data_IF_401726098459
#
_entry.id   IF_401726098459
#
_cell.length_a   1.000
_cell.length_b   1.000
_cell.length_c   1.000
_cell.angle_alpha   90.00
_cell.angle_beta   90.00
_cell.angle_gamma   90.00
#
_symmetry.space_group_name_H-M   'P 1'
#
loop_
_entity.id
_entity.type
_entity.pdbx_description
1 polymer ?
#
# COMPACT_ATOMS: atom_id res chain seq x y z
N UNK A 1 -29.82 50.03 -11.03
CA UNK A 1 -31.55 50.59 -11.08
C UNK A 1 -31.75 50.99 -9.59
N UNK A 2 -32.02 52.06 -9.22
CA UNK A 2 -31.74 52.62 -7.84
C UNK A 2 -33.49 53.26 -8.12
N UNK A 3 -34.05 53.24 -6.40
CA UNK A 3 -35.32 53.88 -6.19
C UNK A 3 -36.12 53.41 -6.04
N UNK A 4 -36.49 53.12 -4.37
CA UNK A 4 -37.79 54.69 -3.50
C UNK A 4 -37.50 53.80 -2.18
N UNK A 5 -36.57 54.97 -1.45
CA UNK A 5 -37.08 55.06 0.04
C UNK A 5 -38.08 55.91 0.13
N UNK A 6 -39.14 56.01 1.46
CA UNK A 6 -39.76 57.02 2.10
C UNK A 6 -41.14 56.46 1.88
N UNK A 7 -41.83 56.49 3.65
CA UNK A 7 -41.39 57.67 4.40
C UNK A 7 -42.90 56.88 5.46
N UNK A 8 -42.64 56.57 6.92
CA UNK A 8 -43.01 56.91 8.51
C UNK A 8 -44.31 57.42 8.33
N UNK A 9 -44.85 56.61 9.24
CA UNK A 9 -45.77 57.17 10.11
C UNK A 9 -45.98 56.45 11.61
N UNK A 10 -46.23 57.07 12.81
CA UNK A 10 -45.77 57.20 14.43
C UNK A 10 -46.84 56.04 14.92
N UNK A 11 -46.51 55.75 16.66
CA UNK A 11 -47.06 55.58 17.36
C UNK A 11 -47.86 54.72 17.77
N UNK A 12 -46.96 54.04 18.93
CA UNK A 12 -47.74 54.07 20.37
C UNK A 12 -46.88 52.55 21.22
N UNK A 13 -46.63 52.99 22.07
CA UNK A 13 -45.80 52.67 23.47
C UNK A 13 -46.88 51.55 24.38
N UNK A 14 -46.79 50.20 24.48
CA UNK A 14 -47.11 49.76 25.89
C UNK A 14 -45.48 48.03 25.82
N UNK A 15 -45.23 48.14 27.12
CA UNK A 15 -43.79 47.05 27.28
C UNK A 15 -44.71 46.01 27.61
N UNK A 16 -44.63 44.85 26.93
CA UNK A 16 -44.77 43.32 28.08
C UNK A 16 -44.01 42.66 28.31
N UNK A 17 -43.52 43.00 29.53
CA UNK A 17 -42.56 41.96 30.06
C UNK A 17 -42.52 40.55 30.00
N UNK A 18 -41.60 40.42 28.97
CA UNK A 18 -41.73 38.59 28.80
C UNK A 18 -40.27 37.99 29.54
N UNK A 19 -41.20 37.51 30.51
CA UNK A 19 -39.99 36.97 31.69
C UNK A 19 -39.40 35.72 31.22
N UNK A 20 -38.15 35.28 30.66
CA UNK A 20 -37.44 34.22 30.02
C UNK A 20 -37.30 33.45 31.13
N UNK A 21 -38.36 32.14 31.90
CA UNK A 21 -37.60 31.37 32.37
C UNK A 21 -36.75 30.15 31.71
N UNK A 22 -35.25 30.69 32.19
CA UNK A 22 -34.26 30.20 31.44
C UNK A 22 -34.12 28.84 32.23
N UNK A 23 -34.72 27.45 31.99
CA UNK A 23 -34.59 26.22 32.16
C UNK A 23 -32.65 25.56 31.70
N UNK A 24 -32.35 25.73 32.90
CA UNK A 24 -30.94 24.64 33.03
C UNK A 24 -30.51 23.39 32.51
N UNK A 25 -30.85 23.36 31.13
CA UNK A 25 -30.56 22.16 30.63
C UNK A 25 -29.13 21.38 30.56
N UNK A 26 -28.56 20.54 31.62
CA UNK A 26 -27.27 20.27 31.90
C UNK A 26 -26.94 19.41 30.45
N UNK A 27 -25.51 19.77 30.16
CA UNK A 27 -25.20 19.37 28.91
C UNK A 27 -25.06 17.70 29.11
N UNK A 28 -26.04 17.00 28.58
CA UNK A 28 -25.96 15.48 28.40
C UNK A 28 -24.80 15.27 27.75
N UNK A 29 -23.65 15.00 28.28
CA UNK A 29 -22.65 14.23 27.96
C UNK A 29 -22.93 13.29 26.64
N UNK A 30 -23.22 13.30 25.63
CA UNK A 30 -23.44 12.34 24.34
C UNK A 30 -22.71 10.66 24.62
N UNK A 31 -23.49 10.05 24.76
CA UNK A 31 -22.87 8.46 24.79
C UNK A 31 -21.47 8.43 23.91
N UNK A 32 -20.28 8.02 24.60
CA UNK A 32 -19.62 7.50 23.23
C UNK A 32 -19.65 7.22 22.02
N UNK A 33 -20.13 7.61 20.68
CA UNK A 33 -20.02 6.91 19.68
C UNK A 33 -19.79 5.49 19.92
N UNK A 34 -20.79 4.38 20.01
CA UNK A 34 -20.41 2.98 19.27
C UNK A 34 -20.04 3.24 18.09
N UNK A 35 -19.03 2.48 17.81
CA UNK A 35 -18.29 2.50 16.51
C UNK A 35 -19.43 1.94 15.62
N UNK A 36 -19.71 2.62 14.35
CA UNK A 36 -20.68 2.50 13.38
C UNK A 36 -20.40 0.47 13.00
N UNK A 37 -21.62 -0.31 13.15
CA UNK A 37 -20.99 -1.59 12.34
C UNK A 37 -20.40 -1.50 11.00
N UNK A 38 -19.42 -2.49 11.24
CA UNK A 38 -18.49 -2.71 10.07
C UNK A 38 -19.67 -3.10 8.90
N UNK A 39 -19.52 -2.09 7.86
CA UNK A 39 -19.85 -1.72 6.28
C UNK A 39 -18.81 -2.98 5.43
N UNK A 40 -19.08 -3.84 4.98
CA UNK A 40 -18.72 -4.54 3.73
C UNK A 40 -17.50 -4.01 2.97
N UNK A 41 -17.67 -2.72 2.75
CA UNK A 41 -17.01 -1.68 2.14
C UNK A 41 -16.08 -0.84 3.11
N UNK A 42 -16.28 -0.34 4.11
CA UNK A 42 -15.44 0.13 4.56
C UNK A 42 -14.28 -1.10 5.16
N UNK A 43 -14.54 -2.14 5.69
CA UNK A 43 -14.01 -3.40 5.76
C UNK A 43 -12.97 -3.46 4.82
N UNK A 44 -13.34 -3.87 3.46
CA UNK A 44 -12.17 -3.85 2.39
C UNK A 44 -11.48 -2.68 1.94
N UNK A 45 -12.01 -1.71 2.16
CA UNK A 45 -11.10 -0.74 1.97
C UNK A 45 -10.11 -0.48 2.82
N UNK A 46 -10.22 -0.72 4.20
CA UNK A 46 -9.73 -0.71 5.39
C UNK A 46 -8.25 -2.22 5.14
N UNK A 47 -8.61 -3.24 4.76
CA UNK A 47 -7.75 -4.40 4.18
C UNK A 47 -7.17 -3.70 3.33
N UNK A 48 -7.52 -2.85 2.51
CA UNK A 48 -6.37 -2.96 1.23
C UNK A 48 -5.32 -1.53 1.52
N UNK A 49 -6.30 -0.74 2.23
CA UNK A 49 -5.05 0.33 2.86
C UNK A 49 -3.70 -0.22 3.93
N UNK A 50 -4.15 -1.01 4.84
CA UNK A 50 -3.01 -1.79 5.51
C UNK A 50 -2.31 -2.71 5.17
N UNK A 51 -3.11 -3.37 3.76
CA UNK A 51 -1.93 -4.41 2.72
C UNK A 51 -1.28 -3.23 2.48
N UNK A 52 -1.51 -2.22 1.68
CA UNK A 52 -0.97 -1.33 0.97
C UNK A 52 0.76 -0.97 1.71
N UNK A 53 0.62 -0.92 3.22
CA UNK A 53 1.59 -0.79 3.79
C UNK A 53 2.72 -1.46 3.83
N UNK A 54 2.35 -2.63 3.95
CA UNK A 54 3.20 -4.03 3.70
C UNK A 54 3.64 -4.19 2.47
N UNK A 55 2.95 -3.94 1.22
CA UNK A 55 3.51 -4.03 -0.14
C UNK A 55 3.26 -2.48 -0.48
N UNK A 56 4.00 -1.49 -0.44
CA UNK A 56 4.84 -0.57 -1.48
C UNK A 56 4.56 -0.59 -2.47
N UNK A 57 5.21 -1.79 -3.10
CA UNK A 57 5.05 -2.78 -4.66
C UNK A 57 3.55 -2.68 -5.14
N UNK A 58 2.68 -2.97 -4.62
CA UNK A 58 1.26 -2.35 -4.90
C UNK A 58 0.82 -1.07 -5.06
N UNK A 59 1.10 -0.30 -4.26
CA UNK A 59 0.81 0.49 -3.99
C UNK A 59 0.99 1.22 -5.32
N UNK A 60 3.10 1.20 -5.28
CA UNK A 60 3.33 2.16 -6.81
C UNK A 60 2.81 1.23 -7.80
N UNK A 61 2.39 0.52 -8.22
CA UNK A 61 1.76 -0.38 -9.14
C UNK A 61 0.20 0.58 -9.78
N UNK A 62 -0.01 0.58 -8.76
CA UNK A 62 -1.75 1.19 -8.72
C UNK A 62 -1.65 3.28 -8.67
N UNK A 63 -0.14 3.83 -8.75
CA UNK A 63 -0.09 5.04 -8.34
C UNK A 63 -0.75 5.61 -7.08
N UNK A 64 -0.49 5.16 -6.29
CA UNK A 64 0.02 5.18 -5.11
C UNK A 64 1.25 5.70 -4.32
N UNK A 65 1.33 7.05 -3.90
CA UNK A 65 2.45 7.33 -3.73
C UNK A 65 2.88 7.84 -2.52
N UNK A 66 2.17 7.34 -1.66
CA UNK A 66 2.22 7.86 -0.17
C UNK A 66 3.84 6.89 0.84
N UNK A 67 3.97 5.76 0.07
CA UNK A 67 4.29 5.25 0.38
C UNK A 67 5.59 4.64 -0.92
N UNK A 68 6.68 5.62 -1.64
CA UNK A 68 7.65 5.84 -2.44
C UNK A 68 8.91 5.52 -2.29
N UNK A 69 9.32 5.97 -0.98
CA UNK A 69 10.69 5.56 -0.30
C UNK A 69 10.55 4.24 0.79
N UNK A 70 9.44 3.33 0.93
CA UNK A 70 9.19 2.77 1.45
C UNK A 70 9.51 1.12 0.66
N UNK A 71 10.48 -0.32 0.74
CA UNK A 71 10.91 -0.76 0.06
C UNK A 71 10.66 -2.21 0.38
N UNK A 72 10.39 -2.81 -0.35
CA UNK A 72 9.93 -4.70 0.03
C UNK A 72 10.95 -4.99 1.55
N UNK A 73 10.25 -5.60 2.26
CA UNK A 73 10.65 -6.42 3.90
C UNK A 73 10.56 -7.29 3.97
N UNK A 74 9.74 -8.30 2.69
CA UNK A 74 9.34 -9.65 2.99
C UNK A 74 10.42 -11.13 3.24
N UNK A 75 11.47 -10.57 2.93
CA UNK A 75 13.04 -11.30 3.31
C UNK A 75 13.44 -10.72 4.63
N UNK A 76 12.99 -10.24 5.78
CA UNK A 76 13.07 -9.59 7.03
C UNK A 76 12.38 -10.59 7.64
N UNK A 77 12.55 -10.81 8.88
CA UNK A 77 12.13 -11.99 10.02
C UNK A 77 10.52 -11.87 10.51
N UNK A 78 10.82 -10.03 11.07
CA UNK A 78 9.24 -9.45 11.41
C UNK A 78 7.73 -9.56 10.56
N UNK A 79 8.61 -9.01 9.17
CA UNK A 79 7.54 -9.30 8.17
C UNK A 79 6.29 -10.03 7.75
N UNK A 80 6.88 -11.35 8.04
CA UNK A 80 5.56 -12.44 7.65
C UNK A 80 4.78 -12.37 8.97
N UNK A 81 5.13 -12.26 10.34
CA UNK A 81 4.26 -11.82 11.63
C UNK A 81 3.25 -11.13 10.94
N UNK A 82 3.71 -9.55 10.67
CA UNK A 82 2.96 -8.65 10.44
C UNK A 82 1.46 -8.95 8.98
N UNK A 83 2.46 -9.68 8.13
CA UNK A 83 1.30 -10.52 7.16
C UNK A 83 0.23 -11.29 7.88
N UNK A 84 0.61 -12.24 8.45
CA UNK A 84 -0.12 -13.39 9.40
C UNK A 84 -1.41 -12.48 10.65
N UNK A 85 -0.71 -11.90 10.93
CA UNK A 85 -1.63 -10.95 12.08
C UNK A 85 -2.76 -10.06 10.90
N UNK A 86 -1.91 -9.04 9.96
CA UNK A 86 -2.89 -8.52 9.10
C UNK A 86 -4.24 -9.64 8.85
N UNK A 87 -3.90 -10.70 8.34
CA UNK A 87 -5.04 -12.07 7.88
C UNK A 87 -5.74 -12.21 8.68
N UNK A 88 -5.20 -12.65 9.73
CA UNK A 88 -5.81 -12.92 10.93
C UNK A 88 -6.81 -11.83 11.48
N UNK A 89 -6.26 -10.35 11.26
CA UNK A 89 -7.76 -9.76 11.91
C UNK A 89 -8.58 -9.41 10.65
N UNK A 90 -8.47 -9.24 9.52
CA UNK A 90 -9.41 -8.89 8.44
C UNK A 90 -10.41 -10.40 8.46
N UNK A 91 -9.65 -11.64 8.42
CA UNK A 91 -10.78 -13.23 8.78
C UNK A 91 -11.58 -12.86 9.58
N UNK A 92 -11.43 -12.17 11.10
CA UNK A 92 -11.90 -12.03 12.29
C UNK A 92 -13.02 -11.39 11.77
N UNK A 93 -12.42 -9.74 11.30
CA UNK A 93 -13.66 -9.21 10.72
C UNK A 93 -14.84 -9.46 10.22
N UNK A 94 -14.15 -9.94 8.60
CA UNK A 94 -14.85 -10.79 7.68
C UNK A 94 -16.41 -11.36 8.44
N UNK A 95 -15.81 -12.55 9.62
CA UNK A 95 -16.72 -13.59 10.36
C UNK A 95 -17.83 -12.93 11.15
N UNK A 96 -17.55 -11.36 11.42
CA UNK A 96 -18.45 -10.60 12.21
C UNK A 96 -19.27 -9.74 11.01
N UNK A 97 -19.03 -10.05 10.50
CA UNK A 97 -20.26 -9.13 9.34
C UNK A 97 -21.94 -10.17 9.55
N UNK A 98 -22.88 -9.43 9.47
CA UNK A 98 -23.98 -9.76 9.61
C UNK A 98 -24.60 -10.34 7.81
N UNK A 99 -24.69 -11.23 7.78
CA UNK A 99 -25.00 -12.18 6.63
C UNK A 99 -25.66 -11.96 5.99
N UNK A 100 -27.08 -11.68 7.10
CA UNK A 100 -28.47 -11.00 6.34
C UNK A 100 -28.86 -9.50 6.48
N UNK A 101 -27.29 -9.09 6.59
CA UNK A 101 -27.44 -7.14 5.92
C UNK A 101 -26.54 -7.18 4.41
N UNK A 102 -26.37 -8.41 4.14
CA UNK A 102 -25.58 -8.44 2.96
C UNK A 102 -26.18 -8.57 1.77
N UNK A 103 -26.31 -7.85 1.00
CA UNK A 103 -26.76 -8.16 -0.80
C UNK A 103 -25.83 -8.87 -1.51
N UNK A 104 -26.35 -9.96 -2.23
CA UNK A 104 -25.65 -11.24 -2.96
C UNK A 104 -24.53 -10.90 -3.28
N UNK A 105 -24.15 -9.63 -4.54
CA UNK A 105 -23.02 -9.11 -4.72
C UNK A 105 -22.01 -8.86 -3.45
N UNK A 106 -22.21 -8.76 -2.00
CA UNK A 106 -21.46 -8.16 -1.14
C UNK A 106 -21.00 -9.64 -0.83
N UNK A 107 -22.10 -10.38 -0.25
CA UNK A 107 -21.63 -11.74 -0.08
C UNK A 107 -20.66 -12.50 -0.34
N UNK A 108 -20.87 -12.68 -2.13
CA UNK A 108 -19.86 -12.49 -3.18
C UNK A 108 -17.87 -12.18 -3.16
N UNK A 109 -18.40 -11.15 -2.56
CA UNK A 109 -17.65 -9.79 -2.44
C UNK A 109 -16.31 -10.34 -1.05
N UNK A 110 -17.53 -10.79 -0.05
CA UNK A 110 -17.02 -11.26 1.03
C UNK A 110 -16.46 -12.54 1.05
N UNK A 111 -17.02 -13.60 0.54
CA UNK A 111 -16.28 -14.83 0.29
C UNK A 111 -14.74 -15.20 -0.70
N UNK A 112 -15.29 -14.10 -1.80
CA UNK A 112 -13.84 -13.79 -2.10
C UNK A 112 -12.69 -13.64 -1.23
N UNK A 113 -12.86 -12.57 -1.03
CA UNK A 113 -11.88 -12.16 0.19
C UNK A 113 -11.80 -13.00 1.03
N UNK A 114 -12.49 -13.88 1.57
CA UNK A 114 -12.31 -14.46 3.14
C UNK A 114 -10.93 -15.85 2.09
N UNK A 115 -11.60 -16.30 0.92
CA UNK A 115 -11.06 -17.37 0.43
C UNK A 115 -9.72 -17.33 0.11
N UNK A 116 -9.18 -15.53 -0.20
CA UNK A 116 -8.21 -15.16 -0.88
C UNK A 116 -7.34 -15.18 0.41
N UNK A 117 -7.85 -14.52 1.66
CA UNK A 117 -6.81 -14.61 2.87
C UNK A 117 -6.94 -16.09 3.34
N UNK A 118 -7.04 -17.38 3.32
CA UNK A 118 -7.26 -18.33 3.89
C UNK A 118 -6.19 -18.76 2.81
N UNK A 119 -6.22 -18.72 1.31
CA UNK A 119 -4.80 -19.09 0.72
C UNK A 119 -3.79 -18.63 1.54
N UNK A 120 -3.66 -17.03 1.51
CA UNK A 120 -2.56 -15.96 1.93
C UNK A 120 -1.81 -16.78 3.23
N UNK A 121 -2.72 -17.27 4.22
CA UNK A 121 -3.22 -18.06 5.31
C UNK A 121 -1.95 -19.07 5.29
N UNK A 122 -2.17 -19.96 4.33
CA UNK A 122 -2.12 -21.03 4.14
C UNK A 122 0.03 -21.16 3.67
N UNK A 123 -0.16 -19.97 2.80
CA UNK A 123 1.29 -19.66 1.99
C UNK A 123 2.05 -19.40 3.30
N UNK A 124 1.88 -18.16 3.82
CA UNK A 124 2.50 -17.73 4.86
C UNK A 124 2.53 -18.64 6.54
N UNK A 125 1.64 -19.32 6.26
CA UNK A 125 1.51 -19.82 7.84
C UNK A 125 2.50 -20.92 7.64
N UNK A 126 2.86 -21.73 6.72
CA UNK A 126 3.43 -23.15 6.07
C UNK A 126 5.24 -22.51 5.84
N UNK A 127 5.68 -24.06 5.63
CA UNK A 127 7.14 -24.29 4.87
C UNK A 127 7.30 -23.56 4.03
N UNK A 128 6.24 -23.68 2.87
CA UNK A 128 6.20 -23.35 1.98
C UNK A 128 6.98 -21.15 1.60
N UNK A 129 6.52 -20.86 2.60
CA UNK A 129 7.35 -19.44 2.50
C UNK A 129 8.91 -19.31 3.04
N UNK A 130 8.66 -20.09 3.30
CA UNK A 130 10.12 -20.34 4.29
C UNK A 130 10.92 -20.61 3.14
N UNK A 131 10.86 -22.19 2.54
CA UNK A 131 11.35 -22.07 1.41
C UNK A 131 11.41 -21.44 -0.09
N UNK A 132 9.95 -20.27 0.00
CA UNK A 132 10.22 -18.95 -1.03
C UNK A 132 11.44 -17.95 -0.71
N UNK A 133 11.33 -17.45 0.01
CA UNK A 133 12.33 -16.80 0.48
C UNK A 133 14.08 -17.11 0.02
N UNK A 134 14.16 -18.76 0.37
CA UNK A 134 15.43 -18.87 -0.03
C UNK A 134 16.06 -18.78 -1.66
N UNK A 135 14.50 -18.91 -2.22
CA UNK A 135 14.80 -18.38 -3.59
C UNK A 135 14.43 -17.33 -3.92
N UNK A 136 14.51 -16.00 -3.80
CA UNK A 136 14.05 -14.82 -3.64
C UNK A 136 14.17 -13.90 -5.15
N UNK A 137 14.60 -14.78 -6.06
CA UNK A 137 14.29 -14.00 -7.28
C UNK A 137 14.69 -15.55 -8.37
N UNK A 138 14.64 -15.42 -9.54
CA UNK A 138 15.13 -16.27 -10.87
C UNK A 138 14.89 -15.51 -12.14
N UNK A 139 15.09 -15.58 -13.31
CA UNK A 139 14.89 -15.02 -14.21
C UNK A 139 13.95 -14.12 -14.92
N UNK A 140 13.43 -14.50 -14.27
CA UNK A 140 11.84 -13.94 -14.62
C UNK A 140 11.19 -12.59 -13.50
N UNK A 141 11.13 -13.50 -11.98
CA UNK A 141 11.00 -12.81 -11.03
C UNK A 141 11.99 -12.70 -9.97
N UNK A 142 12.00 -11.46 -9.37
CA UNK A 142 12.15 -10.86 -8.08
C UNK A 142 12.52 -9.36 -8.40
N UNK A 143 12.78 -8.51 -7.19
CA UNK A 143 13.56 -7.11 -7.35
C UNK A 143 14.07 -6.43 -7.79
N UNK A 144 15.32 -7.68 -8.51
CA UNK A 144 16.29 -7.00 -8.88
C UNK A 144 15.69 -6.70 -10.45
N UNK A 145 14.85 -7.19 -11.16
CA UNK A 145 13.84 -6.69 -11.90
C UNK A 145 12.91 -5.76 -11.93
N UNK A 146 11.70 -5.86 -10.90
CA UNK A 146 10.68 -4.78 -10.86
C UNK A 146 11.25 -3.45 -9.79
N UNK A 147 12.74 -3.28 -9.54
CA UNK A 147 13.26 -2.18 -9.14
C UNK A 147 13.81 -1.33 -10.51
N UNK A 148 14.54 -2.07 -11.67
CA UNK A 148 14.96 -1.48 -12.25
C UNK A 148 13.45 -1.15 -13.35
N UNK A 149 12.52 -2.07 -13.58
CA UNK A 149 11.96 -1.56 -14.39
C UNK A 149 10.71 -0.55 -13.50
N UNK A 150 10.27 -0.37 -12.52
CA UNK A 150 9.64 0.75 -11.74
C UNK A 150 10.75 1.99 -12.15
N UNK A 151 11.80 2.15 -11.88
CA UNK A 151 12.80 3.42 -12.34
C UNK A 151 13.18 3.63 -13.34
N UNK A 152 12.35 2.69 -14.87
CA UNK A 152 13.20 2.90 -15.51
C UNK A 152 11.83 4.58 -16.34
N UNK A 153 12.41 4.85 -17.33
CA UNK A 153 11.59 6.32 -17.69
C UNK A 153 10.15 6.06 -18.03
N UNK A 154 9.66 5.31 -18.62
CA UNK A 154 8.37 4.59 -18.61
C UNK A 154 7.98 3.97 -17.40
N UNK A 155 8.77 3.81 -16.47
CA UNK A 155 8.10 2.97 -15.10
C UNK A 155 6.87 3.64 -14.48
N UNK A 156 6.45 2.64 -13.24
CA UNK A 156 5.59 3.48 -12.49
C UNK A 156 6.39 4.60 -11.31
N UNK A 157 7.20 4.48 -11.37
CA UNK A 157 8.01 5.31 -10.09
C UNK A 157 8.06 6.44 -10.77
N UNK A 158 7.61 7.94 -10.24
CA UNK A 158 7.01 9.17 -10.55
C UNK A 158 8.10 9.98 -10.76
N UNK A 159 9.16 10.23 -11.37
CA UNK A 159 10.63 11.01 -11.16
C UNK A 159 10.00 12.50 -12.02
N UNK A 160 9.03 12.92 -11.12
CA UNK A 160 8.06 14.45 -11.72
C UNK A 160 8.64 15.33 -10.63
N UNK A 161 8.98 15.09 -9.26
CA UNK A 161 9.46 16.27 -8.10
C UNK A 161 10.50 16.09 -7.68
N UNK A 162 11.00 17.13 -6.65
CA UNK A 162 12.19 17.33 -6.28
C UNK A 162 11.70 16.20 -5.19
N UNK A 163 10.69 16.04 -4.04
CA UNK A 163 10.22 15.33 -3.25
C UNK A 163 10.45 13.83 -3.74
N UNK A 164 10.04 13.75 -5.08
CA UNK A 164 10.09 12.06 -5.50
C UNK A 164 11.71 11.56 -5.78
N UNK A 165 12.15 12.23 -5.83
CA UNK A 165 13.81 12.58 -6.16
C UNK A 165 14.21 12.15 -5.31
N UNK A 166 14.06 12.69 -3.58
CA UNK A 166 14.58 12.48 -2.63
C UNK A 166 13.82 11.06 -1.81
N UNK A 167 12.66 10.81 -2.62
CA UNK A 167 12.04 9.46 -1.85
C UNK A 167 12.52 7.93 -2.63
N UNK A 168 12.78 8.72 -3.92
CA UNK A 168 13.83 7.53 -4.69
C UNK A 168 15.10 6.95 -3.92
N UNK A 169 15.91 7.85 -3.74
CA UNK A 169 17.22 7.91 -3.12
C UNK A 169 17.16 7.01 -2.19
N UNK A 170 15.65 7.20 -1.08
CA UNK A 170 15.73 6.52 0.01
C UNK A 170 15.14 4.96 -0.38
N UNK A 171 14.21 4.84 -1.44
CA UNK A 171 14.04 3.33 -2.13
C UNK A 171 15.15 2.87 -2.50
N UNK A 172 16.10 3.82 -2.75
CA UNK A 172 17.24 2.92 -3.64
C UNK A 172 18.36 2.52 -2.44
N UNK A 173 18.37 2.76 -1.10
CA UNK A 173 18.81 2.19 -0.23
C UNK A 173 17.96 1.26 0.30
N UNK A 174 16.76 1.28 -0.17
CA UNK A 174 16.08 0.05 0.80
C UNK A 174 16.27 -1.00 0.01
N UNK A 175 16.14 -1.08 -1.26
CA UNK A 175 16.56 -1.98 -2.35
C UNK A 175 18.27 -2.34 -2.29
N UNK A 176 19.26 -1.86 -2.03
CA UNK A 176 20.62 -2.27 -1.39
C UNK A 176 20.44 -3.18 -0.01
N UNK A 177 19.88 -2.72 1.19
CA UNK A 177 19.05 -3.56 2.03
C UNK A 177 18.44 -4.87 1.51
N UNK A 178 17.53 -5.24 0.74
CA UNK A 178 16.99 -6.37 0.51
C UNK A 178 17.80 -7.12 -0.35
N UNK A 179 18.95 -6.13 -1.43
CA UNK A 179 19.73 -7.17 -1.98
C UNK A 179 20.88 -7.98 -0.72
N UNK A 180 21.38 -7.02 0.00
CA UNK A 180 21.68 -8.16 1.02
C UNK A 180 20.96 -9.02 1.80
N UNK A 181 19.57 -9.04 2.11
CA UNK A 181 18.90 -9.92 2.49
C UNK A 181 18.70 -11.23 1.91
N UNK A 182 18.35 -11.02 0.21
CA UNK A 182 18.42 -11.96 -0.48
C UNK A 182 19.52 -12.50 -1.05
N UNK A 183 20.98 -12.34 -0.25
CA UNK A 183 22.07 -12.92 -0.95
C UNK A 183 22.02 -13.97 0.66
N UNK A 184 21.67 -13.38 1.83
CA UNK A 184 21.99 -14.24 3.05
C UNK A 184 21.13 -15.47 2.63
N UNK A 185 19.65 -14.99 2.04
CA UNK A 185 18.40 -16.36 2.12
C UNK A 185 18.63 -17.33 1.42
N UNK A 186 19.38 -16.95 0.09
CA UNK A 186 20.46 -17.73 -1.05
C UNK A 186 21.28 -18.60 -0.56
N UNK A 187 22.14 -18.15 0.40
CA UNK A 187 23.57 -18.57 1.37
C UNK A 187 22.42 -19.65 2.17
N UNK A 188 21.19 -19.36 2.75
CA UNK A 188 20.69 -20.62 3.68
C UNK A 188 20.01 -21.66 2.64
N UNK A 189 19.64 -21.03 1.44
CA UNK A 189 19.11 -21.98 0.40
C UNK A 189 20.08 -22.83 0.00
N UNK A 190 21.27 -22.68 0.01
CA UNK A 190 22.45 -23.41 -0.13
C UNK A 190 22.64 -24.51 1.04
N UNK A 191 22.99 -24.24 2.12
CA UNK A 191 23.08 -24.56 2.89
C UNK A 191 21.79 -26.14 3.42
N UNK A 192 20.48 -25.50 2.52
CA UNK A 192 19.65 -26.20 2.92
C UNK A 192 19.16 -27.26 2.02
N UNK A 193 19.69 -27.44 0.71
CA UNK A 193 19.91 -27.91 -0.55
C UNK A 193 18.66 -27.45 -1.23
N UNK A 194 18.02 -25.85 -0.98
CA UNK A 194 17.00 -25.30 -1.25
C UNK A 194 17.90 -24.48 -2.25
N UNK A 195 18.39 -24.73 -3.82
CA UNK A 195 18.64 -24.22 -4.74
C UNK A 195 17.93 -23.94 -5.94
N UNK A 196 18.23 -22.82 -7.08
CA UNK A 196 17.49 -23.00 -8.36
C UNK A 196 18.75 -24.08 -9.09
N UNK A 197 17.82 -24.60 -10.46
CA UNK A 197 18.56 -25.10 -10.98
C UNK A 197 19.50 -24.42 -11.92
N UNK A 198 20.57 -24.93 -12.05
CA UNK A 198 22.16 -24.67 -12.41
C UNK A 198 21.65 -23.81 -14.52
N UNK A 199 20.80 -23.84 -14.94
CA UNK A 199 20.17 -23.61 -16.40
C UNK A 199 19.23 -21.70 -15.83
N UNK A 200 18.40 -21.58 -14.49
CA UNK A 200 18.01 -20.52 -14.09
C UNK A 200 19.07 -19.64 -13.88
N UNK A 201 20.33 -20.22 -12.83
CA UNK A 201 21.30 -19.26 -12.64
C UNK A 201 21.84 -18.41 -13.67
N UNK A 202 22.14 -19.67 -14.86
CA UNK A 202 23.14 -19.01 -16.15
C UNK A 202 22.30 -18.18 -16.83
N UNK A 203 21.05 -17.84 -16.61
CA UNK A 203 20.68 -16.84 -16.94
C UNK A 203 19.93 -15.20 -16.04
N UNK A 204 20.16 -15.65 -14.93
CA UNK A 204 20.41 -14.57 -14.06
C UNK A 204 21.28 -14.07 -14.05
N UNK A 205 23.06 -14.43 -13.78
CA UNK A 205 23.83 -13.52 -13.86
C UNK A 205 24.27 -12.62 -14.84
N UNK A 206 23.94 -13.04 -16.33
CA UNK A 206 23.94 -12.05 -17.11
C UNK A 206 22.99 -10.92 -17.06
N UNK A 207 21.69 -10.76 -16.21
CA UNK A 207 20.74 -9.82 -15.82
C UNK A 207 21.46 -9.16 -14.88
N UNK A 208 22.02 -9.47 -13.55
CA UNK A 208 22.29 -8.75 -12.74
C UNK A 208 23.84 -8.11 -13.02
N UNK A 209 24.58 -8.58 -14.60
CA UNK A 209 25.33 -7.91 -14.49
C UNK A 209 25.15 -6.44 -15.46
N UNK A 210 24.36 -6.40 -15.71
CA UNK A 210 23.50 -5.15 -16.49
C UNK A 210 23.61 -4.05 -15.51
N UNK A 211 23.59 -4.35 -14.30
CA UNK A 211 22.64 -3.45 -13.13
C UNK A 211 24.43 -3.09 -12.63
N UNK A 212 25.46 -3.40 -12.70
CA UNK A 212 26.64 -3.72 -11.96
C UNK A 212 27.74 -3.15 -12.85
N UNK A 213 27.41 -2.24 -13.83
CA UNK A 213 28.12 -2.32 -14.74
C UNK A 213 29.42 -1.36 -14.36
N UNK A 214 30.76 -2.13 -14.62
CA UNK A 214 31.82 -1.54 -14.58
C UNK A 214 32.73 -1.08 -15.72
N UNK A 215 32.22 -1.24 -17.12
CA UNK A 215 32.21 -0.56 -18.39
C UNK A 215 30.67 -0.56 -18.84
N UNK A 216 30.21 0.89 -19.68
CA UNK A 216 28.85 0.70 -20.16
C UNK A 216 29.30 -0.47 -21.91
N UNK A 217 28.88 -1.26 -21.53
CA UNK A 217 27.88 -1.82 -23.31
C UNK A 217 27.86 -0.41 -23.95
N UNK A 218 28.61 -0.11 -25.14
CA UNK A 218 28.08 1.62 -25.53
C UNK A 218 26.83 1.08 -26.45
N UNK A 219 25.41 1.57 -25.85
CA UNK A 219 24.67 1.95 -26.53
C UNK A 219 24.67 1.70 -27.88
N UNK A 220 24.21 1.04 -28.93
CA UNK A 220 23.96 0.88 -30.06
C UNK A 220 23.22 2.64 -30.66
N UNK A 221 23.72 3.59 -31.59
CA UNK A 221 22.73 4.83 -31.45
C UNK A 221 21.24 5.57 -31.25
N UNK A 222 20.84 4.40 -30.09
CA UNK A 222 18.89 4.88 -30.13
C UNK A 222 18.80 6.29 -29.90
N UNK A 223 18.14 7.17 -30.39
CA UNK A 223 17.66 8.29 -30.53
C UNK A 223 16.95 8.58 -28.63
N UNK A 224 16.97 8.45 -27.84
CA UNK A 224 16.56 8.76 -26.60
C UNK A 224 16.72 9.50 -25.66
N UNK A 225 18.12 10.23 -26.24
CA UNK A 225 18.85 10.96 -24.90
C UNK A 225 19.44 11.99 -25.52
N UNK A 226 18.72 12.84 -25.85
CA UNK A 226 18.81 14.69 -26.67
C UNK A 226 18.33 15.26 -25.76
N UNK A 227 17.89 14.99 -25.09
CA UNK A 227 17.18 16.49 -24.23
C UNK A 227 17.81 16.88 -22.62
N UNK A 228 19.07 16.28 -22.50
CA UNK A 228 19.77 17.36 -21.71
C UNK A 228 20.98 17.66 -22.45
N UNK A 229 20.93 18.35 -23.36
CA UNK A 229 22.14 19.30 -23.63
C UNK A 229 21.70 20.26 -23.74
N UNK A 230 21.99 21.32 -22.76
CA UNK A 230 22.32 22.50 -22.32
C UNK A 230 22.45 23.03 -21.16
#
# INVERSE_FOLDING_TARGET
MSWWRGLISKGFALPLALTLVVVAMAPAVPPAAAEAPDTSGRLFDEYWQDLLVLRPDKALSQGDYRYLGHFDRSLEGDWRHEMLALIETYQARLKALDDAKLSEGEQTSVDFLNWRLQQDRRFFGSDLFALSRMLPLDHFRGQHISFAESAAGSGTYPFETQAHYEQALVRAEGFARWVDQAILRLQEGVKAGVVLPQMIVARVLPQLSIHLDKKPVRPSSGRHYSRFRR
#
